data_IF_169263207023
#
_entry.id   IF_169263207023
#
_cell.length_a   1.000
_cell.length_b   1.000
_cell.length_c   1.000
_cell.angle_alpha   90.00
_cell.angle_beta   90.00
_cell.angle_gamma   90.00
#
_symmetry.space_group_name_H-M   'P 1'
#
loop_
_entity.id
_entity.type
_entity.pdbx_description
1 polymer ?
#
# COMPACT_ATOMS: atom_id res chain seq x y z
N UNK A 1 10.62 9.36 3.80
CA UNK A 1 9.83 9.34 4.55
C UNK A 1 8.61 10.24 5.08
N UNK A 2 8.83 11.48 5.74
CA UNK A 2 8.20 12.19 6.21
C UNK A 2 8.35 13.33 5.91
N UNK A 3 9.38 13.78 4.99
CA UNK A 3 9.73 14.75 4.58
C UNK A 3 8.82 15.99 3.37
N UNK A 4 7.73 15.39 3.32
CA UNK A 4 6.46 15.57 2.18
C UNK A 4 5.76 15.91 2.96
N UNK A 5 5.43 15.26 3.80
CA UNK A 5 4.45 16.10 5.22
C UNK A 5 4.71 17.34 5.69
N UNK A 6 5.81 17.47 6.33
CA UNK A 6 6.86 18.82 6.88
C UNK A 6 6.80 19.71 5.85
N UNK A 7 7.31 19.81 5.01
CA UNK A 7 7.43 20.12 3.75
C UNK A 7 5.37 20.84 2.88
N UNK A 8 4.38 20.13 3.89
CA UNK A 8 3.44 20.77 3.16
C UNK A 8 3.17 20.30 1.93
N UNK A 9 3.83 19.16 0.96
CA UNK A 9 3.60 19.19 -0.39
C UNK A 9 2.61 17.62 -0.76
N UNK A 10 2.74 16.94 0.75
CA UNK A 10 1.72 16.15 1.12
C UNK A 10 1.15 15.41 2.24
N UNK A 11 -0.17 14.95 2.64
CA UNK A 11 -0.70 14.40 3.05
C UNK A 11 -0.87 13.06 3.93
N UNK A 12 -0.26 12.02 2.86
CA UNK A 12 -0.11 11.18 2.86
C UNK A 12 0.68 10.66 2.08
N UNK A 13 2.03 9.66 2.63
CA UNK A 13 3.78 9.43 1.74
C UNK A 13 3.31 7.80 2.12
N UNK A 14 3.41 6.89 0.55
CA UNK A 14 3.96 5.36 0.95
C UNK A 14 5.00 5.31 0.75
N UNK A 15 5.55 4.41 1.09
CA UNK A 15 6.77 3.74 0.59
C UNK A 15 6.54 3.04 -0.54
N UNK A 16 7.68 3.05 -1.54
CA UNK A 16 7.38 1.82 -2.73
C UNK A 16 9.02 1.16 -2.82
N UNK A 17 8.30 -0.39 -2.71
CA UNK A 17 9.74 -0.87 -3.24
C UNK A 17 9.92 -0.99 -4.80
N UNK A 18 9.48 -0.64 -5.47
CA UNK A 18 9.09 -0.96 -6.97
C UNK A 18 9.67 0.35 -6.93
N UNK A 19 9.60 1.95 -6.49
CA UNK A 19 10.18 2.75 -6.85
C UNK A 19 11.78 2.84 -6.29
N UNK A 20 11.55 1.95 -5.76
CA UNK A 20 13.39 2.08 -4.35
C UNK A 20 13.62 0.47 -5.31
N UNK A 21 14.41 -0.75 -3.81
CA UNK A 21 15.02 -1.79 -3.76
C UNK A 21 14.62 -2.57 -3.00
N UNK A 22 14.66 -4.22 -3.14
CA UNK A 22 14.25 -5.19 -1.95
C UNK A 22 15.39 -6.16 -2.32
N UNK A 23 15.72 -6.82 -0.98
CA UNK A 23 16.91 -7.57 -1.09
C UNK A 23 16.32 -8.87 -1.83
N UNK A 24 15.03 -9.50 -1.07
CA UNK A 24 15.24 -11.03 -1.35
C UNK A 24 13.58 -10.46 -1.60
N UNK A 25 13.01 -11.06 -2.45
CA UNK A 25 11.67 -11.53 -3.00
C UNK A 25 11.45 -12.25 -4.06
N UNK A 26 10.15 -13.42 -3.40
CA UNK A 26 9.47 -14.12 -4.73
C UNK A 26 9.24 -13.62 -5.83
N UNK A 27 9.61 -14.38 -6.67
CA UNK A 27 8.84 -13.76 -8.15
C UNK A 27 7.11 -13.44 -8.07
N UNK A 28 6.39 -14.54 -7.12
CA UNK A 28 5.09 -14.51 -7.11
C UNK A 28 4.30 -13.45 -6.41
N UNK A 29 5.06 -12.59 -5.44
CA UNK A 29 5.08 -11.54 -4.71
C UNK A 29 5.41 -10.59 -5.52
N UNK A 30 6.46 -10.47 -6.04
CA UNK A 30 6.93 -9.14 -6.80
C UNK A 30 5.50 -9.18 -8.11
N UNK A 31 5.29 -9.77 -8.69
CA UNK A 31 4.32 -10.26 -10.05
C UNK A 31 2.80 -9.69 -9.42
N UNK A 32 2.65 -9.88 -7.74
CA UNK A 32 1.50 -9.79 -7.06
C UNK A 32 1.26 -8.03 -6.99
N UNK A 33 2.46 -7.74 -6.44
CA UNK A 33 2.23 -5.92 -6.08
C UNK A 33 2.22 -5.23 -7.43
N UNK A 34 2.69 -5.91 -8.98
CA UNK A 34 2.53 -4.84 -10.24
C UNK A 34 1.33 -5.24 -10.32
N UNK A 35 0.48 -6.60 -10.13
CA UNK A 35 -0.98 -7.11 -10.29
C UNK A 35 -1.67 -5.75 -9.49
N UNK A 36 -1.66 -5.88 -8.45
CA UNK A 36 -2.39 -4.97 -7.22
C UNK A 36 -2.28 -3.49 -6.92
N UNK A 37 -1.20 -3.14 -7.78
CA UNK A 37 -1.04 -1.51 -8.08
C UNK A 37 -1.20 -1.12 -9.61
N UNK A 38 -1.75 -2.35 -10.38
CA UNK A 38 -2.57 -1.81 -11.58
C UNK A 38 -4.15 -1.65 -10.91
N UNK A 39 -4.62 -3.16 -10.27
CA UNK A 39 -6.11 -2.87 -9.89
C UNK A 39 -6.30 -0.95 -9.43
N UNK A 40 -5.46 -1.59 -8.29
CA UNK A 40 -5.93 0.26 -7.47
C UNK A 40 -5.72 1.61 -8.35
N UNK A 41 -4.44 1.34 -9.47
CA UNK A 41 -4.68 2.70 -10.40
C UNK A 41 -5.69 2.38 -11.00
N UNK A 42 -6.26 1.40 -11.89
CA UNK A 42 -7.28 1.58 -12.63
C UNK A 42 -8.64 2.17 -11.62
N UNK A 43 -8.89 0.96 -10.77
CA UNK A 43 -10.28 2.07 -9.71
C UNK A 43 -9.81 3.17 -9.65
N UNK A 44 -8.84 3.79 -8.94
CA UNK A 44 -8.89 5.32 -8.41
C UNK A 44 -8.42 6.16 -9.57
N UNK A 45 -8.20 5.67 -10.29
CA UNK A 45 -7.43 6.67 -11.72
C UNK A 45 -6.19 7.32 -10.97
N UNK A 46 -5.58 7.30 -10.09
CA UNK A 46 -3.91 7.85 -9.58
C UNK A 46 -3.14 6.46 -9.97
N UNK A 47 -1.94 6.94 -10.61
CA UNK A 47 -0.86 6.37 -10.57
C UNK A 47 -0.70 5.48 -8.96
N UNK A 48 -0.32 4.22 -8.84
CA UNK A 48 -0.01 3.50 -7.70
C UNK A 48 1.10 2.39 -7.92
N UNK A 49 2.01 2.31 -7.31
CA UNK A 49 3.34 1.49 -7.52
C UNK A 49 3.23 0.28 -6.56
N UNK A 50 2.89 0.44 -5.12
CA UNK A 50 3.52 -0.66 -4.37
C UNK A 50 1.90 -0.58 -3.06
N UNK A 51 0.66 -1.15 -3.42
CA UNK A 51 0.19 -0.95 -2.95
C UNK A 51 -0.41 -1.34 -1.63
N UNK A 52 0.33 -2.64 -1.53
CA UNK A 52 0.79 -3.89 -0.23
C UNK A 52 2.18 -3.22 1.02
N UNK A 53 2.52 -2.03 0.24
CA UNK A 53 3.58 -1.59 1.93
C UNK A 53 2.90 -1.37 2.73
N UNK A 54 3.85 -1.81 3.94
CA UNK A 54 3.39 -1.45 5.03
C UNK A 54 3.72 -0.38 5.45
N UNK A 55 5.00 0.40 5.10
CA UNK A 55 5.67 1.72 5.46
C UNK A 55 4.84 3.36 5.03
N UNK A 56 4.83 3.55 5.78
CA UNK A 56 3.76 4.68 5.48
C UNK A 56 3.73 5.95 6.37
N UNK A 57 3.61 7.45 5.57
CA UNK A 57 3.66 8.09 6.97
C UNK A 57 2.12 8.81 6.56
N UNK A 58 1.63 9.55 7.59
CA UNK A 58 -0.06 10.14 7.37
C UNK A 58 -0.01 11.23 7.97
N UNK A 59 -0.59 12.50 7.89
CA UNK A 59 -1.32 13.76 8.86
C UNK A 59 -2.45 12.64 9.70
N UNK A 60 -2.43 13.13 10.94
CA UNK A 60 -3.25 11.89 12.24
C UNK A 60 -4.39 12.52 11.35
N UNK A 61 -4.70 13.76 11.31
CA UNK A 61 -5.78 14.33 11.26
C UNK A 61 -7.06 13.50 9.83
N UNK A 62 -6.51 12.97 8.97
CA UNK A 62 -6.57 11.93 7.91
C UNK A 62 -7.30 10.90 8.55
N UNK A 63 -6.95 10.08 9.34
CA UNK A 63 -7.54 8.93 10.03
C UNK A 63 -8.99 8.85 10.42
N UNK A 64 -9.53 9.97 11.47
CA UNK A 64 -10.23 10.28 11.79
C UNK A 64 -11.47 10.46 10.78
N UNK A 65 -11.29 10.69 9.00
CA UNK A 65 -11.90 10.71 8.30
C UNK A 65 -12.35 9.72 7.48
N UNK A 66 -11.71 8.75 7.62
CA UNK A 66 -11.42 7.51 7.10
C UNK A 66 -12.18 6.32 7.57
N UNK A 67 -13.09 5.32 6.69
CA UNK A 67 -13.69 4.15 7.43
C UNK A 67 -12.66 3.04 6.69
N UNK A 68 -12.18 2.51 8.14
CA UNK A 68 -11.63 1.45 8.00
C UNK A 68 -12.27 0.58 9.04
N UNK A 69 -12.56 -0.64 8.00
CA UNK A 69 -12.95 -2.15 8.16
C UNK A 69 -12.47 -2.98 8.20
N UNK A 70 -11.02 -3.24 7.31
CA UNK A 70 -10.31 -4.54 7.09
C UNK A 70 -9.40 -4.56 8.46
N UNK A 71 -9.57 -5.89 9.46
CA UNK A 71 -8.88 -6.62 9.76
C UNK A 71 -7.60 -7.03 9.71
N UNK A 72 -7.56 -7.55 8.19
CA UNK A 72 -6.20 -7.75 7.32
C UNK A 72 -6.09 -6.50 6.33
N UNK A 73 -4.96 -6.81 5.40
CA UNK A 73 -4.73 -5.81 4.42
C UNK A 73 -5.03 -4.31 4.34
N UNK A 74 -5.21 -4.11 5.82
CA UNK A 74 -5.82 -2.34 6.21
C UNK A 74 -4.44 -1.69 5.36
N UNK A 75 -3.26 -2.04 4.97
CA UNK A 75 -2.37 -1.39 4.24
C UNK A 75 -3.15 -0.98 2.99
N UNK A 76 -3.49 -1.81 2.20
CA UNK A 76 -4.57 -1.19 1.10
C UNK A 76 -5.76 -0.19 1.34
N UNK A 77 -6.36 -0.40 2.65
CA UNK A 77 -7.70 0.25 2.97
C UNK A 77 -7.25 1.27 2.85
N UNK A 78 -6.08 1.82 3.96
CA UNK A 78 -5.90 3.09 4.38
C UNK A 78 -5.72 3.83 2.83
N UNK A 79 -4.76 3.11 1.83
CA UNK A 79 -4.02 4.16 0.66
C UNK A 79 -5.10 4.27 -0.12
N UNK A 80 -6.97 3.45 -0.36
CA UNK A 80 -7.15 3.40 -1.11
C UNK A 80 -8.20 4.79 -0.66
N UNK A 81 -8.67 4.91 0.84
CA UNK A 81 -9.08 5.76 0.90
C UNK A 81 -9.14 7.09 1.63
N UNK A 82 -7.74 7.63 1.67
CA UNK A 82 -6.58 8.27 1.23
C UNK A 82 -7.01 9.06 -0.12
N UNK A 83 -6.74 7.91 -1.42
CA UNK A 83 -7.26 8.36 -2.94
C UNK A 83 -8.61 9.11 -3.20
N UNK A 84 -9.64 8.04 -2.35
CA UNK A 84 -11.20 8.14 -2.48
C UNK A 84 -11.12 9.89 -1.75
N UNK A 85 -11.28 10.13 -0.64
CA UNK A 85 -10.79 11.64 -0.01
C UNK A 85 -10.39 12.57 -0.67
N UNK A 86 -9.56 12.29 -1.86
CA UNK A 86 -8.61 13.44 -2.54
C UNK A 86 -7.47 13.86 -2.36
N UNK A 87 -6.75 13.15 -0.98
CA UNK A 87 -5.60 13.78 -0.23
C UNK A 87 -4.40 13.79 -1.27
N UNK A 88 -3.33 14.30 -0.79
CA UNK A 88 -2.38 14.74 -1.40
C UNK A 88 -1.26 13.53 -1.12
N UNK A 89 -1.72 12.32 -1.98
CA UNK A 89 -0.83 10.76 -2.03
C UNK A 89 0.30 11.22 -2.92
N UNK A 90 1.32 10.97 -2.21
CA UNK A 90 3.10 10.59 -2.69
C UNK A 90 3.54 9.36 -2.69
N UNK A 91 4.40 8.69 -3.48
CA UNK A 91 4.92 7.40 -3.28
C UNK A 91 6.40 8.25 -3.45
N UNK A 92 7.25 7.44 -1.70
CA UNK A 92 8.61 7.87 -2.05
C UNK A 92 9.48 6.51 -2.29
N UNK A 93 10.57 6.15 -2.70
CA UNK A 93 11.30 5.10 -2.82
C UNK A 93 11.77 4.51 -1.61
N UNK A 94 11.86 3.24 -0.88
CA UNK A 94 12.25 2.77 0.02
C UNK A 94 12.84 1.09 -0.53
N UNK A 95 13.97 0.99 0.51
CA UNK A 95 14.39 -0.67 0.64
C UNK A 95 14.11 -1.61 1.62
N UNK A 96 13.52 -2.55 1.03
CA UNK A 96 13.06 -3.30 1.63
C UNK A 96 14.37 -4.50 2.19
N UNK A 97 14.52 -4.77 3.06
CA UNK A 97 16.06 -5.69 3.55
C UNK A 97 15.26 -6.86 3.75
N UNK A 98 15.95 -8.29 3.84
CA UNK A 98 15.70 -9.41 3.77
C UNK A 98 15.75 -9.39 5.65
N UNK A 99 14.69 -10.25 5.59
CA UNK A 99 13.90 -10.58 7.52
C UNK A 99 15.78 -11.04 8.18
N UNK A 100 15.87 -10.86 8.98
CA UNK A 100 17.29 -11.07 9.88
C UNK A 100 16.85 -12.70 10.40
N UNK A 101 15.49 -12.47 10.88
CA UNK A 101 15.00 -14.12 11.81
C UNK A 101 13.84 -14.21 11.62
N UNK A 102 13.38 -15.53 11.45
CA UNK A 102 11.71 -15.48 12.17
C UNK A 102 10.91 -16.42 10.86
N UNK A 103 9.65 -16.78 11.14
CA UNK A 103 9.33 -16.88 10.26
C UNK A 103 7.91 -16.30 9.81
N UNK A 104 7.77 -16.09 8.24
CA UNK A 104 6.66 -15.14 7.93
C UNK A 104 5.33 -16.07 8.23
N UNK A 105 4.40 -14.86 8.87
CA UNK A 105 2.92 -15.19 8.98
C UNK A 105 2.29 -14.85 7.76
N UNK A 106 2.69 -14.35 6.44
CA UNK A 106 2.20 -14.13 5.48
C UNK A 106 2.13 -15.79 4.13
N UNK A 107 1.60 -16.67 3.85
CA UNK A 107 1.63 -17.31 3.37
C UNK A 107 1.63 -16.69 2.10
N UNK A 108 2.64 -17.54 0.77
CA UNK A 108 3.04 -17.67 -0.32
C UNK A 108 1.64 -18.04 -0.84
N UNK A 109 1.00 -17.70 -1.24
CA UNK A 109 -0.39 -18.50 -1.71
C UNK A 109 -0.61 -18.24 -2.83
N UNK A 110 -1.88 -18.50 -3.71
CA UNK A 110 -2.38 -17.28 -4.90
C UNK A 110 -3.53 -17.04 -3.82
N UNK A 111 -4.13 -17.96 -3.10
CA UNK A 111 -5.68 -17.84 -2.18
C UNK A 111 -5.03 -16.51 -1.24
N UNK A 112 -3.76 -16.33 -1.15
CA UNK A 112 -3.86 -14.89 -0.49
C UNK A 112 -3.71 -13.68 -1.25
N UNK A 113 -3.56 -13.97 -2.52
CA UNK A 113 -3.62 -12.72 -3.30
C UNK A 113 -4.76 -12.54 -3.60
N UNK A 114 -5.66 -13.47 -3.77
CA UNK A 114 -7.12 -13.17 -4.28
C UNK A 114 -7.82 -12.55 -3.14
N UNK A 115 -7.30 -12.76 -1.62
CA UNK A 115 -8.12 -12.27 -0.71
C UNK A 115 -7.80 -10.59 -0.83
N UNK A 116 -6.81 -10.96 -0.78
CA UNK A 116 -5.56 -9.38 -1.33
C UNK A 116 -7.00 -8.46 -2.30
N UNK A 117 -6.39 -9.08 -3.63
CA UNK A 117 -7.54 -7.63 -4.64
C UNK A 117 -8.72 -8.17 -4.05
N UNK A 118 -9.80 -8.81 -3.51
CA UNK A 118 -10.63 -8.81 -3.16
C UNK A 118 -11.07 -7.73 -2.17
N UNK A 119 -9.95 -7.34 -0.77
CA UNK A 119 -10.28 -6.07 -0.06
C UNK A 119 -10.22 -5.29 -0.84
N UNK A 120 -9.11 -4.56 -2.05
CA UNK A 120 -9.26 -3.64 -2.76
C UNK A 120 -10.35 -3.84 -3.33
N UNK A 121 -10.77 -4.52 -3.85
CA UNK A 121 -12.50 -3.95 -4.79
C UNK A 121 -13.26 -3.52 -3.84
N UNK A 122 -13.39 -4.15 -2.41
CA UNK A 122 -14.37 -4.55 -1.48
C UNK A 122 -14.36 -2.88 -1.05
N UNK A 123 -13.23 -2.50 -0.66
CA UNK A 123 -13.10 -1.16 0.36
C UNK A 123 -13.42 -0.13 -1.15
N UNK A 124 -13.40 -0.32 -2.13
CA UNK A 124 -13.59 1.06 -3.31
C UNK A 124 -14.87 0.76 -3.37
N UNK A 125 -15.81 -0.49 -3.72
CA UNK A 125 -16.93 -0.42 -4.18
C UNK A 125 -17.40 0.45 -2.67
N UNK A 126 -17.45 0.28 -1.74
CA UNK A 126 -18.15 0.72 -0.44
C UNK A 126 -18.22 2.13 -0.12
#
# INVERSE_FOLDING_TARGET
>A
MIRPIIDGSADYVNGSRILGEFERESLLRHLGVHLFARIVTLLTGRRITDPSSGYRAARAELLQRFVLQEDQFWSSEILIEALRHRVRVVEVPVTIVARAGGESKKPASLRYGWSFSKVIVQTWLR
#
